data_IF_005742036906
#
_entry.id   IF_005742036906
#
_cell.length_a   1.000
_cell.length_b   1.000
_cell.length_c   1.000
_cell.angle_alpha   90.00
_cell.angle_beta   90.00
_cell.angle_gamma   90.00
#
_symmetry.space_group_name_H-M   'P 1'
#
loop_
_entity.id
_entity.type
_entity.pdbx_description
1 polymer ?
#
# COMPACT_ATOMS: atom_id res chain seq x y z
N UNK A 1 -25.87 -8.74 -16.84
CA UNK A 1 -26.35 -10.12 -15.76
C UNK A 1 -25.52 -10.08 -14.54
N UNK A 2 -25.93 -9.60 -13.91
CA UNK A 2 -25.22 -10.02 -12.51
C UNK A 2 -25.40 -11.19 -11.84
N UNK A 3 -23.98 -12.04 -11.68
CA UNK A 3 -24.24 -13.29 -11.12
C UNK A 3 -23.27 -13.71 -9.66
N UNK A 4 -23.67 -13.40 -8.54
CA UNK A 4 -23.03 -13.87 -7.46
C UNK A 4 -22.70 -15.40 -7.21
N UNK A 5 -21.46 -15.27 -6.75
CA UNK A 5 -21.10 -16.98 -6.59
C UNK A 5 -20.54 -17.11 -5.16
N UNK A 6 -20.53 -17.63 -4.11
CA UNK A 6 -19.73 -18.13 -3.39
C UNK A 6 -18.42 -18.87 -3.13
N UNK A 7 -17.04 -18.20 -2.97
CA UNK A 7 -15.56 -18.81 -2.36
C UNK A 7 -15.66 -19.34 -0.96
N UNK A 8 -15.94 -20.59 -0.67
CA UNK A 8 -15.15 -21.05 0.57
C UNK A 8 -13.90 -21.14 0.73
N UNK A 9 -13.26 -20.38 1.65
CA UNK A 9 -11.47 -19.89 2.12
C UNK A 9 -11.27 -20.38 3.31
N UNK A 10 -10.22 -21.19 3.67
CA UNK A 10 -9.83 -21.37 5.08
C UNK A 10 -9.14 -20.80 5.38
N UNK A 11 -8.89 -19.74 6.53
CA UNK A 11 -7.75 -18.61 6.89
C UNK A 11 -7.44 -19.50 8.09
N UNK A 12 -5.87 -19.73 8.03
CA UNK A 12 -5.70 -20.49 9.21
C UNK A 12 -5.47 -19.78 10.70
N UNK A 13 -6.31 -20.19 11.52
CA UNK A 13 -6.19 -19.54 12.67
C UNK A 13 -8.03 -19.09 12.97
N UNK A 14 -8.51 -18.75 11.85
CA UNK A 14 -10.31 -18.74 11.99
C UNK A 14 -10.93 -19.22 11.40
N UNK A 15 -10.56 -20.23 10.80
CA UNK A 15 -11.77 -20.82 10.23
C UNK A 15 -12.29 -20.93 8.63
N UNK A 16 -13.24 -21.52 8.71
CA UNK A 16 -14.00 -21.13 7.48
C UNK A 16 -14.48 -20.00 6.74
N UNK A 17 -14.41 -19.11 6.04
CA UNK A 17 -14.94 -18.24 5.52
C UNK A 17 -15.70 -17.87 4.12
N UNK A 18 -16.67 -17.06 3.89
CA UNK A 18 -17.80 -17.45 2.67
C UNK A 18 -17.09 -16.14 2.17
N UNK A 19 -16.77 -16.11 1.03
CA UNK A 19 -16.30 -14.75 0.45
C UNK A 19 -17.65 -14.64 -0.86
N UNK A 20 -18.47 -13.86 -0.93
CA UNK A 20 -19.28 -13.32 -2.44
C UNK A 20 -18.67 -12.70 -3.29
N UNK A 21 -18.22 -13.17 -4.23
CA UNK A 21 -17.74 -13.00 -5.08
C UNK A 21 -19.17 -12.41 -6.81
N UNK A 22 -18.51 -11.26 -7.01
CA UNK A 22 -20.34 -10.83 -8.04
C UNK A 22 -19.40 -10.20 -8.93
N UNK A 23 -19.49 -10.90 -10.46
CA UNK A 23 -19.45 -10.38 -11.34
C UNK A 23 -20.52 -9.04 -12.00
N UNK A 24 -19.94 -7.77 -11.67
CA UNK A 24 -20.98 -6.44 -12.09
C UNK A 24 -19.76 -5.54 -12.83
N UNK A 25 -20.77 -4.54 -12.98
CA UNK A 25 -19.52 -3.74 -13.79
C UNK A 25 -19.90 -2.24 -12.30
N UNK A 26 -20.56 -2.87 -11.43
CA UNK A 26 -20.79 -2.08 -10.09
C UNK A 26 -19.23 -2.48 -9.06
N UNK A 27 -18.14 -1.93 -9.03
CA UNK A 27 -17.45 -2.59 -8.31
C UNK A 27 -17.07 -2.41 -6.33
N UNK A 28 -18.33 -1.53 -6.15
CA UNK A 28 -19.05 -1.62 -4.48
C UNK A 28 -19.93 -2.42 -4.34
N UNK A 29 -20.21 -3.84 -5.05
CA UNK A 29 -21.25 -4.32 -4.77
C UNK A 29 -20.72 -5.47 -3.67
N UNK A 30 -20.64 -6.01 -2.75
CA UNK A 30 -20.54 -7.11 -2.14
C UNK A 30 -18.75 -6.78 -1.95
N UNK A 31 -18.26 -7.82 -0.99
CA UNK A 31 -16.81 -8.04 -0.80
C UNK A 31 -15.72 -8.41 -1.65
N UNK A 32 -16.16 -8.59 -2.60
CA UNK A 32 -15.36 -8.50 -4.04
C UNK A 32 -16.42 -8.77 -5.68
N UNK A 33 -16.31 -7.64 -6.12
CA UNK A 33 -16.82 -7.10 -7.29
C UNK A 33 -15.86 -7.12 -8.01
N UNK A 34 -15.90 -7.77 -9.44
CA UNK A 34 -15.40 -7.66 -10.40
C UNK A 34 -16.20 -7.68 -11.80
N UNK A 35 -15.42 -7.45 -12.82
CA UNK A 35 -15.92 -7.16 -14.29
C UNK A 35 -16.38 -7.69 -15.08
N UNK A 36 -15.25 -9.27 -14.89
CA UNK A 36 -15.81 -10.53 -15.61
C UNK A 36 -14.84 -11.66 -14.84
N UNK A 37 -15.17 -12.67 -14.99
CA UNK A 37 -14.68 -13.89 -14.59
C UNK A 37 -13.24 -14.01 -14.33
N UNK A 38 -12.33 -13.69 -15.33
CA UNK A 38 -11.01 -13.61 -15.61
C UNK A 38 -10.25 -13.02 -14.13
N UNK A 39 -10.93 -11.73 -13.93
CA UNK A 39 -10.61 -10.95 -13.02
C UNK A 39 -10.68 -11.38 -11.17
N UNK A 40 -11.52 -12.48 -11.26
CA UNK A 40 -11.06 -13.46 -10.44
C UNK A 40 -10.18 -14.30 -9.96
N UNK A 41 -8.86 -13.54 -9.12
CA UNK A 41 -7.41 -14.63 -8.96
C UNK A 41 -7.85 -15.02 -7.73
N UNK A 42 -6.84 -16.09 -7.43
CA UNK A 42 -6.77 -16.37 -5.49
C UNK A 42 -6.54 -15.24 -4.42
N UNK A 43 -5.68 -14.39 -5.21
CA UNK A 43 -5.25 -13.24 -4.43
C UNK A 43 -6.18 -12.30 -4.22
N UNK A 44 -7.13 -11.83 -5.01
CA UNK A 44 -8.32 -11.08 -4.40
C UNK A 44 -9.12 -11.48 -3.45
N UNK A 45 -9.50 -13.07 -4.19
CA UNK A 45 -10.63 -13.59 -3.02
C UNK A 45 -10.00 -13.83 -1.86
N UNK A 46 -8.74 -14.21 -1.42
CA UNK A 46 -8.15 -13.86 -0.62
C UNK A 46 -8.30 -13.03 0.65
N UNK A 47 -7.32 -11.42 -0.19
CA UNK A 47 -7.18 -10.09 -0.22
C UNK A 47 -9.10 -9.41 0.75
N UNK A 48 -10.36 -9.80 -0.11
CA UNK A 48 -11.61 -9.40 0.30
C UNK A 48 -11.85 -10.74 1.72
N UNK A 49 -11.33 -12.22 1.62
CA UNK A 49 -11.48 -12.76 2.50
C UNK A 49 -11.24 -11.75 4.09
N UNK A 50 -9.53 -11.82 3.66
CA UNK A 50 -8.81 -10.96 5.24
C UNK A 50 -9.53 -9.76 5.34
N UNK A 51 -9.90 -8.86 4.14
CA UNK A 51 -10.87 -7.44 4.24
C UNK A 51 -12.23 -7.86 5.59
N UNK A 52 -12.71 -9.23 5.19
CA UNK A 52 -14.40 -9.28 5.61
C UNK A 52 -14.00 -9.59 7.45
N UNK A 53 -12.92 -9.86 7.62
CA UNK A 53 -12.68 -10.40 9.26
C UNK A 53 -11.71 -9.30 9.70
N UNK A 54 -11.33 -8.33 8.89
CA UNK A 54 -10.96 -7.26 9.94
C UNK A 54 -8.96 -7.56 9.41
N UNK A 55 -8.28 -8.41 9.11
CA UNK A 55 -7.17 -8.29 8.92
C UNK A 55 -6.28 -7.50 7.69
N UNK A 56 -5.78 -6.64 7.92
CA UNK A 56 -4.98 -5.74 6.91
C UNK A 56 -3.89 -6.74 6.03
N UNK A 57 -4.54 -6.61 4.34
CA UNK A 57 -3.62 -6.89 3.66
C UNK A 57 -2.18 -6.53 3.64
N UNK A 58 -1.19 -7.63 3.25
CA UNK A 58 0.31 -7.41 2.60
C UNK A 58 -0.08 -6.42 1.66
N UNK A 59 0.68 -5.92 1.14
CA UNK A 59 1.17 -4.80 -0.27
C UNK A 59 2.26 -5.93 -0.56
N UNK A 60 3.26 -5.86 -0.08
CA UNK A 60 4.75 -6.41 -0.70
C UNK A 60 5.54 -6.71 0.87
N UNK A 61 6.38 -7.58 -0.08
CA UNK A 61 7.55 -7.72 1.12
C UNK A 61 8.96 -7.86 0.60
N UNK A 62 10.21 -7.70 1.46
CA UNK A 62 11.82 -8.13 1.05
C UNK A 62 12.05 -8.87 1.92
N UNK A 63 13.38 -8.95 2.25
CA UNK A 63 13.90 -9.64 3.19
C UNK A 63 14.16 -8.99 4.22
N UNK A 64 14.00 -7.50 3.98
CA UNK A 64 14.20 -6.92 5.66
C UNK A 64 12.63 -5.99 5.71
N UNK A 65 11.82 -6.02 5.14
CA UNK A 65 10.77 -5.17 5.48
C UNK A 65 9.61 -5.60 4.64
N UNK A 66 8.55 -5.14 5.26
CA UNK A 66 7.23 -5.62 4.52
C UNK A 66 6.57 -4.34 4.32
N UNK A 67 5.43 -4.24 3.67
CA UNK A 67 4.15 -3.33 3.54
C UNK A 67 2.70 -3.98 3.70
N UNK A 68 2.00 -3.31 4.96
CA UNK A 68 0.96 -3.98 4.66
C UNK A 68 -0.46 -2.97 4.92
N UNK A 69 -1.66 -2.88 5.00
CA UNK A 69 -2.45 -1.91 5.23
C UNK A 69 -2.48 -1.95 7.02
N UNK A 70 -2.98 -0.39 7.40
CA UNK A 70 -2.94 0.03 8.49
C UNK A 70 -4.14 -0.55 9.54
N UNK A 71 -3.95 -0.77 10.31
CA UNK A 71 -5.02 -0.91 11.21
C UNK A 71 -5.18 -0.41 12.48
N UNK A 72 -6.16 -0.48 13.38
CA UNK A 72 -7.09 0.34 14.62
C UNK A 72 -5.64 -0.30 15.60
N UNK A 73 -5.21 -1.29 15.36
CA UNK A 73 -4.14 -1.50 16.55
C UNK A 73 -2.55 -0.91 16.74
N UNK A 74 -1.85 -0.67 15.44
CA UNK A 74 -1.50 -0.01 15.10
C UNK A 74 -1.45 1.22 15.48
N UNK A 75 -1.99 1.84 16.11
CA UNK A 75 -2.25 3.04 16.51
C UNK A 75 -1.35 3.73 17.47
N UNK A 76 -0.62 2.79 18.54
CA UNK A 76 0.19 3.50 19.47
C UNK A 76 1.96 3.69 18.73
N UNK A 77 1.77 2.86 18.08
CA UNK A 77 3.11 2.22 16.75
C UNK A 77 3.02 4.30 16.17
N UNK A 78 1.69 4.00 15.40
CA UNK A 78 1.46 5.64 14.30
C UNK A 78 1.88 6.62 15.56
N UNK A 79 0.92 6.79 16.48
CA UNK A 79 1.95 8.06 17.43
C UNK A 79 3.22 8.20 17.37
N UNK A 80 3.79 7.06 17.54
CA UNK A 80 5.26 6.62 17.79
C UNK A 80 6.09 7.39 16.94
N UNK A 81 5.81 7.41 15.85
CA UNK A 81 6.50 8.43 14.60
C UNK A 81 6.55 9.76 14.55
N UNK A 82 5.40 10.21 15.42
CA UNK A 82 5.60 11.81 15.72
C UNK A 82 5.57 12.60 14.35
N UNK A 83 4.67 12.03 13.67
CA UNK A 83 4.32 12.77 12.24
C UNK A 83 3.73 14.32 12.35
N UNK A 84 3.29 14.63 13.25
CA UNK A 84 3.07 15.99 13.75
C UNK A 84 4.19 17.02 14.28
N UNK A 85 5.42 16.57 14.43
CA UNK A 85 6.58 17.02 14.39
C UNK A 85 7.72 17.46 13.14
N UNK A 86 6.89 16.79 12.22
CA UNK A 86 7.64 16.56 10.70
C UNK A 86 7.21 17.38 9.48
N UNK A 87 7.35 17.97 8.80
CA UNK A 87 6.21 18.78 7.46
C UNK A 87 5.87 17.12 7.13
N UNK A 88 4.97 16.40 7.27
CA UNK A 88 4.16 15.05 7.15
C UNK A 88 3.32 15.89 6.02
N UNK A 89 3.16 16.74 5.23
CA UNK A 89 3.03 16.98 4.03
C UNK A 89 3.38 15.91 3.20
N UNK A 90 4.72 15.40 2.70
CA UNK A 90 5.14 14.46 2.34
C UNK A 90 4.40 13.17 2.06
N UNK A 91 3.23 13.02 2.91
CA UNK A 91 2.06 11.92 2.53
C UNK A 91 0.50 12.33 2.50
N UNK A 92 0.24 13.57 1.67
CA UNK A 92 -0.88 14.50 1.93
C UNK A 92 -1.39 14.59 3.59
N UNK A 93 -2.51 15.65 2.89
CA UNK A 93 -2.86 16.29 4.43
C UNK A 93 -3.57 14.82 5.63
N UNK A 94 -3.93 13.97 5.07
CA UNK A 94 -4.24 12.61 6.34
C UNK A 94 -2.99 11.95 6.90
N UNK A 95 -1.87 12.38 6.69
CA UNK A 95 -0.99 11.38 7.16
C UNK A 95 -0.93 11.84 8.89
N UNK A 96 -0.73 12.88 8.99
CA UNK A 96 -1.08 13.76 10.57
C UNK A 96 -2.46 13.11 11.31
N UNK A 97 -3.67 12.84 10.51
CA UNK A 97 -4.52 13.08 11.32
C UNK A 97 -4.57 11.07 11.17
N UNK A 98 -3.68 10.18 10.76
CA UNK A 98 -3.71 9.11 11.42
C UNK A 98 -3.46 8.47 12.56
N UNK A 99 -2.82 9.71 13.61
CA UNK A 99 -2.61 9.38 14.90
C UNK A 99 -4.09 9.59 15.98
N UNK A 100 -5.14 10.31 14.98
CA UNK A 100 -6.74 9.93 16.01
C UNK A 100 -6.97 8.97 15.79
N UNK A 101 -7.44 8.06 16.97
CA UNK A 101 -8.23 7.06 16.67
C UNK A 101 -9.55 6.87 15.63
N UNK A 102 -10.43 7.66 15.85
CA UNK A 102 -11.55 7.81 14.83
C UNK A 102 -11.34 7.94 13.14
N UNK A 103 -10.45 9.14 13.34
CA UNK A 103 -9.66 9.04 11.84
C UNK A 103 -9.12 7.97 10.97
N UNK A 104 -8.28 7.24 11.61
CA UNK A 104 -7.58 5.66 11.83
C UNK A 104 -8.87 4.51 11.42
N UNK A 105 -9.65 4.61 12.23
CA UNK A 105 -10.85 3.20 12.23
C UNK A 105 -11.32 3.78 11.23
N UNK A 106 -11.81 4.99 10.74
CA UNK A 106 -12.91 5.68 9.33
C UNK A 106 -11.66 4.99 7.67
N UNK A 107 -10.09 5.77 7.92
CA UNK A 107 -9.40 5.45 7.10
C UNK A 107 -9.52 4.10 6.71
N UNK A 108 -8.91 3.22 7.50
CA UNK A 108 -8.95 1.53 7.47
C UNK A 108 -10.01 0.96 6.50
N UNK A 109 -11.83 1.59 7.44
CA UNK A 109 -12.81 0.89 6.87
C UNK A 109 -13.40 1.91 5.55
N UNK A 110 -12.83 2.53 5.08
CA UNK A 110 -13.11 3.06 3.66
C UNK A 110 -11.73 3.62 2.53
N UNK A 111 -11.24 3.74 2.93
CA UNK A 111 -10.08 4.11 2.30
C UNK A 111 -9.55 2.86 1.28
N UNK A 112 -9.15 2.11 2.16
CA UNK A 112 -8.55 0.97 1.35
C UNK A 112 -9.96 0.12 0.41
N UNK A 113 -10.93 -0.32 0.78
CA UNK A 113 -11.89 -0.92 0.12
C UNK A 113 -12.39 -0.22 -0.84
N UNK A 114 -12.31 1.13 -0.64
CA UNK A 114 -13.00 1.49 -2.23
C UNK A 114 -12.30 2.82 -2.71
N UNK A 115 -10.82 2.37 -2.61
CA UNK A 115 -9.69 2.95 -3.67
C UNK A 115 -8.84 1.57 -3.76
N UNK A 116 -8.70 1.07 -3.16
CA UNK A 116 -7.63 -0.36 -3.19
C UNK A 116 -5.91 -0.28 -3.07
N UNK A 117 -6.17 1.36 -2.93
CA UNK A 117 -5.01 1.67 -1.89
C UNK A 117 -4.70 2.96 -0.97
N UNK A 118 -3.53 3.43 -0.52
CA UNK A 118 -4.04 4.48 0.61
C UNK A 118 -2.27 4.46 1.06
N UNK A 119 -1.72 4.58 2.48
CA UNK A 119 -1.00 4.93 3.20
C UNK A 119 -1.34 4.17 3.88
N UNK A 120 0.50 2.92 3.99
CA UNK A 120 0.43 1.45 4.43
C UNK A 120 1.68 1.90 5.44
N UNK A 121 1.48 0.91 6.46
CA UNK A 121 2.72 0.74 6.94
C UNK A 121 3.64 0.32 6.86
N UNK A 122 5.36 0.89 6.94
CA UNK A 122 6.24 0.05 6.48
C UNK A 122 6.85 -0.41 7.56
N UNK A 123 6.92 -1.88 7.68
CA UNK A 123 7.42 -2.70 9.20
C UNK A 123 8.87 -3.23 8.58
N UNK A 124 9.63 -2.84 9.81
CA UNK A 124 10.98 -3.64 9.76
C UNK A 124 11.00 -4.96 10.35
N UNK A 125 11.20 -6.48 9.87
CA UNK A 125 10.88 -7.36 10.29
C UNK A 125 12.64 -7.31 11.66
N UNK A 126 11.57 -7.93 12.49
CA UNK A 126 12.67 -8.26 13.46
C UNK A 126 13.84 -9.39 14.02
N UNK A 127 13.30 -10.23 12.80
CA UNK A 127 14.70 -11.04 12.62
C UNK A 127 14.46 -11.68 11.52
N UNK A 128 15.00 -12.81 10.71
CA UNK A 128 14.68 -13.62 9.81
C UNK A 128 14.44 -14.66 9.83
N UNK A 129 14.36 -14.95 11.15
CA UNK A 129 13.55 -16.73 11.69
C UNK A 129 12.45 -16.50 12.03
N UNK A 130 11.50 -15.23 11.75
CA UNK A 130 9.97 -15.59 12.46
C UNK A 130 9.99 -15.51 11.24
N UNK A 131 9.38 -16.72 10.66
CA UNK A 131 8.78 -17.34 9.15
C UNK A 131 7.63 -18.05 10.19
N UNK A 132 6.82 -17.47 10.69
CA UNK A 132 5.89 -18.44 11.50
C UNK A 132 4.41 -17.83 11.69
N UNK A 133 4.63 -16.87 11.43
CA UNK A 133 3.12 -15.96 11.54
C UNK A 133 2.06 -16.07 10.50
N UNK A 134 0.74 -16.31 10.73
CA UNK A 134 -0.31 -16.29 9.49
C UNK A 134 -0.16 -14.97 8.76
N UNK A 135 -0.09 -14.86 7.52
CA UNK A 135 0.34 -14.02 6.38
C UNK A 135 -0.20 -12.97 7.10
N UNK A 136 0.09 -11.96 7.30
CA UNK A 136 -0.25 -10.20 7.79
C UNK A 136 -0.45 -10.38 9.37
N UNK A 137 0.49 -11.41 9.97
CA UNK A 137 0.36 -11.03 11.51
C UNK A 137 2.00 -11.31 11.76
N UNK A 138 3.00 -10.51 10.61
CA UNK A 138 4.38 -10.42 10.82
C UNK A 138 4.58 -10.04 11.95
N UNK A 139 5.56 -10.30 12.75
CA UNK A 139 6.47 -9.41 14.04
C UNK A 139 7.35 -8.58 12.93
N UNK A 140 6.72 -7.44 13.36
CA UNK A 140 8.19 -6.09 13.01
C UNK A 140 7.31 -4.44 13.71
N UNK A 141 8.70 -4.23 13.10
CA UNK A 141 8.56 -2.76 14.10
C UNK A 141 7.89 -1.52 13.00
N UNK A 142 7.22 -0.63 13.55
CA UNK A 142 6.54 0.25 12.31
C UNK A 142 7.67 1.08 12.24
N UNK A 143 8.43 1.14 10.71
CA UNK A 143 9.24 2.15 10.80
C UNK A 143 9.07 3.38 10.16
N UNK A 144 7.73 3.45 9.29
CA UNK A 144 7.33 4.37 8.51
C UNK A 144 5.97 4.29 8.21
N UNK A 145 6.03 5.27 7.11
CA UNK A 145 4.76 5.14 6.24
C UNK A 145 5.21 5.05 4.77
N UNK A 146 4.33 4.62 3.62
CA UNK A 146 4.65 4.55 2.41
C UNK A 146 2.90 4.21 1.79
N UNK A 147 2.82 4.90 0.52
CA UNK A 147 1.78 4.68 0.17
C UNK A 147 1.16 5.91 -0.99
N UNK A 148 -0.26 5.39 -1.67
CA UNK A 148 -0.18 6.47 -2.35
C UNK A 148 -1.60 7.76 -2.02
N UNK A 149 -1.90 8.71 -2.54
CA UNK A 149 -2.41 9.98 -2.44
C UNK A 149 -3.10 10.15 -3.59
N UNK A 150 -4.67 11.19 -3.63
CA UNK A 150 -4.55 11.77 -5.31
C UNK A 150 -4.06 13.43 -4.79
N UNK A 151 -3.64 13.65 -5.62
CA UNK A 151 -2.99 15.19 -5.08
C UNK A 151 -4.23 16.05 -4.54
N UNK A 152 -3.88 17.00 -4.05
CA UNK A 152 -4.42 17.77 -3.51
C UNK A 152 -5.23 19.05 -4.48
N UNK A 153 -4.36 19.44 -5.05
CA UNK A 153 -4.45 20.79 -5.62
C UNK A 153 -4.06 19.99 -7.37
N UNK A 154 -5.52 20.40 -8.56
CA UNK A 154 -4.95 20.05 -9.60
C UNK A 154 -4.55 21.29 -10.51
N UNK A 155 -3.11 21.71 -9.90
CA UNK A 155 -2.74 22.66 -10.58
C UNK A 155 -2.49 22.44 -12.33
N UNK A 156 -2.58 20.99 -12.82
CA UNK A 156 -1.85 20.84 -14.06
C UNK A 156 -2.56 19.85 -14.18
N UNK A 157 -3.40 19.94 -15.76
CA UNK A 157 -4.19 18.97 -16.60
C UNK A 157 -3.29 17.82 -17.01
N UNK A 158 -2.15 18.08 -16.95
CA UNK A 158 -0.93 16.87 -17.60
C UNK A 158 -0.80 15.93 -15.93
N UNK A 159 -1.02 16.33 -15.12
CA UNK A 159 -1.16 15.47 -13.51
C UNK A 159 -2.31 14.85 -13.35
N UNK A 160 -3.62 15.62 -13.70
CA UNK A 160 -5.18 15.11 -12.91
C UNK A 160 -5.22 13.54 -13.19
N UNK A 161 -6.09 13.25 -11.82
CA UNK A 161 -6.11 11.88 -11.85
C UNK A 161 -4.81 10.60 -11.73
N UNK A 162 -3.69 11.24 -11.92
CA UNK A 162 -2.35 10.29 -11.92
C UNK A 162 -2.12 10.49 -10.04
N UNK A 163 -2.17 9.12 -9.56
CA UNK A 163 -1.91 9.07 -7.77
C UNK A 163 -0.03 9.57 -8.24
N UNK A 164 -0.04 9.87 -6.12
CA UNK A 164 0.74 10.57 -5.98
C UNK A 164 1.41 9.17 -4.91
N UNK A 165 2.60 9.21 -4.85
CA UNK A 165 3.50 8.14 -4.40
C UNK A 165 4.24 9.18 -3.34
N UNK A 166 4.00 8.62 -1.76
CA UNK A 166 4.64 9.43 -0.84
C UNK A 166 5.38 8.61 0.02
N UNK A 167 6.21 8.56 1.15
CA UNK A 167 6.55 7.96 2.54
C UNK A 167 7.31 8.84 3.19
N UNK A 168 7.09 8.29 4.43
CA UNK A 168 7.74 8.74 5.76
C UNK A 168 8.51 7.50 6.10
N UNK A 169 9.79 7.91 6.95
CA UNK A 169 11.08 7.21 7.30
C UNK A 169 10.82 7.79 8.74
N UNK A 170 11.00 7.03 9.83
CA UNK A 170 11.21 7.65 11.10
C UNK A 170 13.03 7.64 11.33
N UNK A 171 12.96 8.54 11.99
CA UNK A 171 14.12 9.38 12.41
C UNK A 171 16.01 8.14 12.51
N UNK A 172 15.10 7.21 13.37
CA UNK A 172 16.22 6.25 13.87
C UNK A 172 16.26 4.88 12.66
N UNK A 173 15.31 5.23 11.37
CA UNK A 173 15.58 3.54 10.12
C UNK A 173 15.76 4.39 9.76
N UNK A 174 16.38 5.96 9.26
CA UNK A 174 16.76 6.70 8.17
C UNK A 174 18.46 5.95 7.39
N UNK A 175 18.81 6.16 6.43
CA UNK A 175 19.82 6.12 5.88
C UNK A 175 20.13 4.24 6.18
N UNK A 176 19.04 3.67 6.26
CA UNK A 176 19.47 2.35 6.13
C UNK A 176 18.71 1.72 4.49
N UNK A 177 18.41 2.47 3.55
CA UNK A 177 17.88 1.79 2.28
C UNK A 177 16.34 1.71 2.44
N UNK A 178 15.70 1.60 3.11
CA UNK A 178 14.14 1.27 3.53
C UNK A 178 13.04 2.14 2.89
N UNK A 179 13.39 3.59 3.08
CA UNK A 179 12.29 4.37 2.02
C UNK A 179 12.66 4.29 0.43
N UNK A 180 13.69 3.27 -0.29
CA UNK A 180 13.53 3.10 -1.38
C UNK A 180 12.71 1.59 -1.66
N UNK A 181 13.36 0.89 -0.78
CA UNK A 181 12.55 -0.48 -0.66
C UNK A 181 10.87 -0.27 -0.60
N UNK A 182 10.81 0.29 0.17
CA UNK A 182 8.84 0.58 0.68
C UNK A 182 8.44 1.16 -1.10
N UNK A 183 9.16 2.22 -1.51
CA UNK A 183 8.86 2.55 -2.38
C UNK A 183 9.09 1.98 -4.12
N UNK A 184 9.69 0.84 -4.03
CA UNK A 184 10.12 0.09 -4.93
C UNK A 184 8.52 -1.44 -4.81
N UNK A 185 8.17 -1.32 -3.77
CA UNK A 185 7.35 -2.29 -3.54
C UNK A 185 5.52 -1.91 -3.65
N UNK A 186 5.80 -0.56 -3.27
CA UNK A 186 4.72 0.62 -4.23
C UNK A 186 4.81 0.12 -5.11
N UNK A 187 5.50 0.98 -5.76
CA UNK A 187 5.58 0.80 -7.58
C UNK A 187 4.90 -0.59 -8.01
N UNK A 188 5.35 -1.89 -7.18
CA UNK A 188 5.21 -3.23 -8.07
C UNK A 188 3.71 -3.47 -7.87
N UNK A 189 3.42 -3.02 -6.24
CA UNK A 189 1.66 -2.95 -6.27
C UNK A 189 0.60 -1.89 -7.29
N UNK A 190 1.36 -0.95 -7.35
CA UNK A 190 0.78 0.16 -8.63
C UNK A 190 0.16 -0.67 -10.10
N UNK A 191 1.41 -1.01 -10.51
CA UNK A 191 1.73 -1.74 -11.93
C UNK A 191 0.63 -2.66 -12.14
N UNK A 192 1.09 -4.24 -11.05
CA UNK A 192 0.28 -5.46 -11.13
C UNK A 192 -1.09 -5.76 -10.18
N UNK A 193 -1.35 -4.63 -9.43
CA UNK A 193 -2.50 -4.80 -8.77
C UNK A 193 -3.68 -3.81 -8.90
N UNK A 194 -3.14 -2.52 -9.09
CA UNK A 194 -4.17 -1.58 -9.51
C UNK A 194 -3.81 -1.03 -11.37
N UNK A 195 -2.81 -1.50 -11.66
CA UNK A 195 -3.02 -1.40 -13.24
C UNK A 195 -2.42 -0.01 -13.83
N UNK A 196 -1.74 0.59 -12.81
CA UNK A 196 -1.39 2.22 -12.74
C UNK A 196 -0.24 1.84 -13.86
N UNK A 197 0.32 2.33 -14.93
CA UNK A 197 1.13 2.89 -15.59
C UNK A 197 2.18 3.61 -15.38
N UNK A 198 1.06 4.68 -14.46
CA UNK A 198 2.59 5.96 -13.99
C UNK A 198 1.86 6.44 -12.60
N UNK A 199 3.12 6.54 -11.90
CA UNK A 199 2.82 7.49 -10.65
C UNK A 199 3.58 8.93 -10.09
N UNK A 200 3.24 9.99 -9.47
CA UNK A 200 3.90 11.24 -9.61
C UNK A 200 4.74 11.24 -8.08
N UNK A 201 5.55 11.16 -8.19
CA UNK A 201 6.39 11.84 -6.58
C UNK A 201 6.82 13.37 -6.53
N UNK A 202 6.01 14.05 -5.92
CA UNK A 202 5.91 15.17 -5.43
C UNK A 202 7.63 15.92 -4.94
N UNK A 203 8.20 16.70 -5.37
CA UNK A 203 9.59 16.67 -4.09
C UNK A 203 9.65 18.72 -4.41
N UNK A 204 10.14 19.07 -2.88
CA UNK A 204 10.68 19.93 -2.91
C UNK A 204 12.25 19.82 -3.47
N UNK A 205 12.56 21.18 -4.21
CA UNK A 205 14.40 20.91 -4.42
C UNK A 205 15.14 20.88 -3.70
N UNK A 206 14.77 21.60 -2.55
CA UNK A 206 15.71 21.46 -1.36
C UNK A 206 15.88 20.05 -0.88
N UNK A 207 14.88 19.29 -1.03
CA UNK A 207 14.99 18.03 -0.26
C UNK A 207 15.82 16.99 -1.20
N UNK A 208 17.15 17.21 -1.21
CA UNK A 208 18.31 16.36 -1.52
C UNK A 208 18.25 14.92 -1.58
N UNK A 209 17.73 14.29 -0.24
CA UNK A 209 17.15 13.15 -0.41
C UNK A 209 15.86 12.51 -1.15
N UNK A 210 14.66 13.23 -1.01
CA UNK A 210 14.09 12.73 -1.93
C UNK A 210 14.11 12.73 -3.63
N UNK A 211 15.11 13.66 -3.86
CA UNK A 211 15.53 13.87 -5.28
C UNK A 211 16.35 12.73 -5.56
N UNK A 212 17.19 12.56 -4.79
CA UNK A 212 18.37 11.37 -5.41
C UNK A 212 17.30 10.17 -5.21
N UNK A 213 16.69 10.10 -4.15
CA UNK A 213 15.70 8.86 -4.48
C UNK A 213 14.66 8.53 -5.59
N UNK A 214 13.84 9.55 -6.14
CA UNK A 214 13.09 10.02 -6.91
C UNK A 214 13.73 9.44 -8.48
N UNK A 215 14.93 10.01 -8.49
CA UNK A 215 15.89 9.48 -9.96
C UNK A 215 16.70 8.45 -9.85
N UNK A 216 16.34 7.54 -9.01
CA UNK A 216 16.86 5.75 -8.27
C UNK A 216 15.59 5.57 -8.91
N UNK A 217 14.33 6.08 -8.71
CA UNK A 217 13.27 4.97 -9.18
C UNK A 217 12.88 5.36 -10.18
N UNK A 218 13.26 6.58 -10.98
CA UNK A 218 12.80 6.33 -12.02
C UNK A 218 13.83 6.02 -13.59
N UNK A 219 15.02 5.19 -12.85
CA UNK A 219 16.34 4.50 -13.68
C UNK A 219 15.63 2.86 -13.24
N UNK A 220 14.99 2.13 -12.76
CA UNK A 220 15.06 0.99 -12.32
C UNK A 220 13.61 0.24 -12.62
N UNK A 221 13.10 -0.37 -13.62
CA UNK A 221 12.49 -1.09 -14.23
C UNK A 221 12.50 -2.44 -13.43
N UNK A 222 13.04 -2.85 -12.51
CA UNK A 222 14.12 -4.22 -11.72
C UNK A 222 13.03 -4.01 -10.47
N UNK A 223 12.45 -5.82 -10.18
CA UNK A 223 12.04 -5.82 -9.29
C UNK A 223 13.11 -5.46 -7.93
N UNK A 224 12.73 -5.27 -6.68
CA UNK A 224 13.65 -5.00 -5.13
C UNK A 224 14.03 -6.26 -4.44
N UNK A 225 13.38 -7.38 -5.23
CA UNK A 225 14.98 -8.93 -5.25
C UNK A 225 15.58 -9.02 -5.66
N UNK A 226 15.65 -8.41 -7.16
CA UNK A 226 16.28 -9.12 -8.02
C UNK A 226 15.77 -10.49 -8.70
N UNK A 227 14.51 -11.01 -8.38
CA UNK A 227 13.38 -11.95 -8.88
C UNK A 227 12.74 -10.91 -10.12
N UNK A 228 12.12 -11.67 -10.94
CA UNK A 228 11.75 -11.19 -12.25
C UNK A 228 10.09 -11.73 -12.05
N UNK A 229 9.91 -10.29 -12.29
CA UNK A 229 7.43 -10.39 -11.74
C UNK A 229 7.14 -11.71 -12.42
N UNK A 230 6.85 -12.68 -11.84
CA UNK A 230 5.79 -13.84 -12.02
C UNK A 230 4.82 -13.50 -13.30
N UNK A 231 4.80 -12.23 -13.78
CA UNK A 231 3.61 -11.97 -14.91
C UNK A 231 4.39 -11.10 -15.76
N UNK A 232 3.65 -10.83 -17.02
CA UNK A 232 4.09 -9.90 -18.31
C UNK A 232 3.60 -8.23 -17.67
N UNK A 233 3.70 -7.89 -16.11
CA UNK A 233 3.46 -6.18 -15.70
C UNK A 233 4.36 -6.18 -15.13
N UNK A 234 4.79 -4.28 -15.37
CA UNK A 234 5.93 -3.73 -15.63
C UNK A 234 5.69 -3.08 -14.20
N UNK A 235 6.49 -2.75 -13.08
CA UNK A 235 6.05 -2.17 -11.94
C UNK A 235 5.69 -0.47 -12.35
N UNK A 236 5.06 0.30 -11.83
CA UNK A 236 4.19 1.73 -12.36
C UNK A 236 5.69 2.67 -12.13
N UNK A 237 5.98 3.53 -14.13
CA UNK A 237 6.56 4.37 -14.04
C UNK A 237 6.32 5.57 -12.76
N UNK A 238 7.83 6.04 -12.52
CA UNK A 238 7.50 7.30 -11.84
C UNK A 238 8.04 8.82 -12.76
N UNK A 239 6.99 9.80 -12.51
CA UNK A 239 7.32 10.77 -12.62
C UNK A 239 7.36 11.69 -11.56
N UNK A 240 8.68 12.60 -11.64
CA UNK A 240 9.26 13.46 -10.95
C UNK A 240 8.53 14.60 -11.12
N UNK A 241 8.34 14.91 -10.25
CA UNK A 241 7.55 16.57 -10.23
C UNK A 241 9.09 17.26 -9.10
N UNK A 242 9.09 18.68 -9.75
CA UNK A 242 9.60 19.66 -7.94
C UNK A 242 8.70 20.81 -7.86
N UNK A 243 8.84 21.04 -6.93
CA UNK A 243 7.86 21.97 -6.50
C UNK A 243 8.42 22.83 -5.14
#
# INVERSE_FOLDING_TARGET
MEQTCYVRLEIRGTGQILVPVTVSDEPWKGDLAVTGPEAVTPRRITDAARRKIGLPLLIGETERLFLRELSEEDLPAIRGLKLWETDAKLLGASAGQLCDAVFLRSYVRNQYPLFGFGIWGVFVKNSPDVTGGAPGNEAGTLAGLAGFGMPEEETDTDTEGIPEIGYYIAPSFRRKGYAEEACRLCLLYAGEELGLEEVLLRVREENRASLMLGKKLQQTGKHPCGQEPAGEQEPAAVRLVLI
#
